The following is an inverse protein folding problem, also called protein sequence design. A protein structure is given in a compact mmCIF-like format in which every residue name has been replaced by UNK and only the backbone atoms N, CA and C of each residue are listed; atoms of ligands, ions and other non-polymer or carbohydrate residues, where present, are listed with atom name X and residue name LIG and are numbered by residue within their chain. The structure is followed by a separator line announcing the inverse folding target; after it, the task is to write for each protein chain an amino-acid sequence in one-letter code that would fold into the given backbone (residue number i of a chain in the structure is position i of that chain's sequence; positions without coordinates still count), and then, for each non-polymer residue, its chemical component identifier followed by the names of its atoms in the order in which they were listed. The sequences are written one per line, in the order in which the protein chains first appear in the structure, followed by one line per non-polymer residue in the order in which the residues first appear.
data_IF_007411401557
#
_entry.id   IF_007411401557
#
_cell.length_a   1.000
_cell.length_b   1.000
_cell.length_c   1.000
_cell.angle_alpha   90.00
_cell.angle_beta   90.00
_cell.angle_gamma   90.00
#
_symmetry.space_group_name_H-M   'P 1'
#
loop_
_entity.id
_entity.type
_entity.pdbx_description
1 polymer ?
#
# COMPACT_ATOMS: atom_id res chain seq x y z
N UNK A 1 2.25 48.05 -7.01
CA UNK A 1 2.48 47.06 -7.50
C UNK A 1 3.30 45.36 -7.61
N UNK A 2 2.53 45.29 -6.54
CA UNK A 2 2.78 43.52 -6.19
C UNK A 2 1.79 42.51 -5.18
N UNK A 3 1.08 42.08 -6.14
CA UNK A 3 0.36 40.92 -5.50
C UNK A 3 -0.83 40.53 -6.18
N UNK A 4 -0.19 39.67 -7.63
CA UNK A 4 -0.61 38.66 -8.36
C UNK A 4 0.35 37.00 -8.55
N UNK A 5 0.78 36.90 -8.25
CA UNK A 5 1.86 35.94 -7.90
C UNK A 5 1.76 34.72 -7.19
N UNK A 6 1.09 35.19 -5.90
CA UNK A 6 0.82 34.08 -5.20
C UNK A 6 -0.28 33.56 -5.12
N UNK A 7 -1.42 33.89 -5.83
CA UNK A 7 -2.85 33.40 -5.99
C UNK A 7 -2.55 31.93 -7.17
N UNK A 8 -1.70 31.92 -7.86
CA UNK A 8 -2.14 30.86 -8.65
C UNK A 8 -1.42 29.54 -8.20
N UNK A 9 -0.26 29.88 -7.30
CA UNK A 9 0.31 28.62 -6.95
C UNK A 9 -0.84 27.64 -6.10
N UNK A 10 -1.48 28.58 -5.32
CA UNK A 10 -2.59 27.84 -4.08
C UNK A 10 -3.51 26.77 -5.15
N UNK A 11 -4.08 27.40 -6.57
CA UNK A 11 -5.05 27.17 -6.69
C UNK A 11 -4.94 25.55 -7.74
N UNK A 12 -3.71 24.78 -7.77
CA UNK A 12 -3.47 23.74 -8.53
C UNK A 12 -3.04 22.78 -6.99
N UNK A 13 -3.21 22.61 -6.06
CA UNK A 13 -3.34 21.68 -4.99
C UNK A 13 -4.79 20.97 -4.75
N UNK A 14 -5.54 21.48 -5.33
CA UNK A 14 -7.39 21.01 -4.60
C UNK A 14 -7.41 19.49 -5.86
N UNK A 15 -6.41 18.67 -6.27
CA UNK A 15 -6.94 17.11 -6.88
C UNK A 15 -7.75 16.74 -5.51
N UNK A 16 -9.35 16.70 -6.17
CA UNK A 16 -10.26 16.28 -5.35
C UNK A 16 -10.07 14.27 -4.85
N UNK A 17 -9.44 14.49 -3.77
CA UNK A 17 -8.92 13.28 -3.63
C UNK A 17 -10.08 11.89 -3.58
N UNK A 18 -10.38 11.51 -4.82
CA UNK A 18 -11.24 10.73 -5.24
C UNK A 18 -11.02 9.29 -4.07
N UNK A 19 -12.39 9.30 -3.05
CA UNK A 19 -12.73 7.84 -2.90
C UNK A 19 -12.87 7.07 -3.51
N UNK A 20 -11.74 6.33 -3.72
CA UNK A 20 -11.72 4.62 -3.90
C UNK A 20 -12.52 3.86 -3.56
N UNK A 21 -12.49 3.45 -2.61
CA UNK A 21 -12.74 2.41 -1.53
C UNK A 21 -13.35 3.10 -0.23
N UNK A 22 -14.20 3.09 0.80
CA UNK A 22 -15.27 3.25 1.90
C UNK A 22 -15.23 1.80 2.61
N UNK A 23 -14.75 1.67 4.16
CA UNK A 23 -15.39 0.42 4.88
C UNK A 23 -16.36 0.95 5.83
N UNK A 24 -17.37 0.32 5.86
CA UNK A 24 -18.37 0.73 6.70
C UNK A 24 -18.07 0.07 8.49
N UNK A 25 -17.22 -1.27 8.44
CA UNK A 25 -17.06 -1.92 9.06
C UNK A 25 -16.48 -1.13 10.00
N UNK A 26 -17.34 -1.23 11.51
CA UNK A 26 -16.54 -0.61 12.87
C UNK A 26 -15.38 -1.24 13.39
N UNK A 27 -14.82 -2.50 13.21
CA UNK A 27 -14.31 -3.43 13.90
C UNK A 27 -13.01 -3.60 13.26
N UNK A 28 -12.84 -3.22 12.19
CA UNK A 28 -11.50 -3.22 11.15
C UNK A 28 -10.72 -2.29 11.20
N UNK A 29 -9.38 -2.83 12.46
CA UNK A 29 -8.18 -1.51 12.28
C UNK A 29 -7.55 -1.62 11.37
N UNK A 30 -7.12 -0.43 10.81
CA UNK A 30 -6.17 -0.47 9.53
C UNK A 30 -5.21 0.56 10.16
N UNK A 31 -3.73 0.28 10.23
CA UNK A 31 -2.55 1.08 10.28
C UNK A 31 -2.41 2.18 9.44
N UNK A 32 -2.48 3.24 9.05
CA UNK A 32 -2.48 4.22 8.31
C UNK A 32 -0.89 4.32 8.09
N UNK A 33 -0.19 3.85 6.91
CA UNK A 33 1.29 3.97 6.80
C UNK A 33 1.88 5.30 6.02
N UNK A 34 1.00 6.28 5.62
CA UNK A 34 1.43 7.26 5.38
C UNK A 34 1.49 8.38 6.63
N UNK A 35 0.84 7.89 7.30
CA UNK A 35 0.86 8.84 9.25
C UNK A 35 2.43 8.36 9.77
N UNK A 36 2.17 6.96 9.69
CA UNK A 36 3.86 6.66 10.64
C UNK A 36 4.67 6.82 9.80
N UNK A 37 4.90 6.75 8.20
CA UNK A 37 6.16 7.11 7.13
C UNK A 37 6.51 8.63 7.97
N UNK A 38 5.89 9.55 7.54
CA UNK A 38 5.77 10.60 7.38
C UNK A 38 5.83 11.90 8.50
N UNK A 39 5.39 11.43 9.62
CA UNK A 39 5.22 11.77 10.63
C UNK A 39 6.38 10.99 11.88
N UNK A 40 6.03 10.10 11.93
CA UNK A 40 6.82 9.53 13.25
C UNK A 40 8.28 9.22 12.73
N UNK A 41 8.77 8.04 11.43
CA UNK A 41 9.22 7.99 10.63
C UNK A 41 10.32 8.77 10.57
N UNK A 42 9.63 9.62 9.67
CA UNK A 42 10.87 10.39 8.97
C UNK A 42 10.98 11.48 10.09
N UNK A 43 10.72 11.91 11.22
CA UNK A 43 11.08 12.59 12.10
C UNK A 43 12.41 12.24 12.77
N UNK A 44 12.24 10.75 13.13
CA UNK A 44 13.00 10.23 14.00
C UNK A 44 14.31 9.90 13.21
N UNK A 45 14.42 9.81 11.59
CA UNK A 45 15.67 9.80 11.21
C UNK A 45 15.86 10.99 10.84
N UNK A 46 15.03 12.14 10.53
CA UNK A 46 15.46 13.10 9.43
C UNK A 46 14.96 14.53 10.64
N UNK A 47 15.52 14.67 11.70
CA UNK A 47 14.99 15.40 12.61
C UNK A 47 15.17 17.18 12.19
N UNK A 48 15.74 17.14 11.59
CA UNK A 48 16.41 18.74 10.44
C UNK A 48 15.09 18.97 9.64
N UNK A 49 14.66 17.38 8.99
CA UNK A 49 13.74 18.09 7.58
C UNK A 49 12.53 18.61 7.83
N UNK A 50 12.39 19.43 7.31
CA UNK A 50 10.66 20.38 7.35
C UNK A 50 9.63 20.31 6.21
N UNK A 51 10.41 19.17 4.77
CA UNK A 51 9.71 19.14 4.42
C UNK A 51 9.49 17.31 4.15
N UNK A 52 7.88 17.32 4.09
CA UNK A 52 7.04 15.79 3.33
C UNK A 52 7.53 15.17 2.44
N UNK A 53 8.28 15.88 1.07
CA UNK A 53 9.04 15.00 0.10
C UNK A 53 9.96 14.51 0.48
N UNK A 54 10.32 14.40 2.00
CA UNK A 54 12.19 13.75 2.00
C UNK A 54 11.08 12.55 2.79
N UNK A 55 10.44 12.55 2.68
CA UNK A 55 9.69 11.22 3.66
C UNK A 55 10.02 9.74 2.48
N UNK A 56 10.40 8.60 2.93
CA UNK A 56 10.10 7.70 2.06
C UNK A 56 8.38 6.88 1.81
N UNK A 57 8.19 6.80 0.47
CA UNK A 57 7.38 6.69 0.20
C UNK A 57 6.45 5.21 0.97
N UNK A 58 5.10 4.79 1.23
CA UNK A 58 4.45 4.34 2.36
C UNK A 58 3.27 3.81 0.98
N UNK A 59 2.20 2.36 1.85
CA UNK A 59 1.73 2.24 1.18
C UNK A 59 0.38 2.87 1.96
N UNK A 60 -1.00 3.04 1.54
CA UNK A 60 -1.91 3.77 1.73
C UNK A 60 -2.54 3.01 3.56
N UNK A 61 -2.55 1.42 3.60
CA UNK A 61 -2.99 1.06 4.41
C UNK A 61 -2.12 -0.14 4.68
N UNK A 62 -2.39 -0.55 6.15
CA UNK A 62 -1.58 -1.82 6.50
C UNK A 62 -2.45 -2.85 7.55
N UNK A 63 -2.55 -4.11 6.85
CA UNK A 63 -3.32 -4.39 8.44
C UNK A 63 -2.80 -6.22 8.63
N UNK A 64 -2.40 -6.80 9.68
CA UNK A 64 -2.65 -8.11 10.22
C UNK A 64 -3.56 -9.31 10.17
N UNK A 65 -3.73 -10.75 9.95
CA UNK A 65 -4.79 -11.02 10.13
C UNK A 65 -4.63 -11.87 11.37
N UNK A 66 -5.59 -13.04 11.29
CA UNK A 66 -5.60 -14.01 12.56
C UNK A 66 -4.04 -15.05 12.42
N UNK A 67 -4.26 -15.28 11.47
CA UNK A 67 -2.95 -16.07 10.67
C UNK A 67 -1.83 -15.52 10.77
N UNK A 68 -1.60 -14.26 11.02
CA UNK A 68 -0.51 -13.34 11.07
C UNK A 68 0.67 -13.55 9.86
N UNK A 69 -0.85 -13.07 8.19
CA UNK A 69 -0.52 -12.71 6.99
C UNK A 69 -0.53 -11.11 7.01
N UNK A 70 0.49 -10.62 6.75
CA UNK A 70 0.30 -9.45 6.53
C UNK A 70 -0.04 -8.68 5.61
N UNK A 71 -0.58 -7.43 5.49
CA UNK A 71 -1.02 -6.64 4.19
C UNK A 71 -0.79 -5.90 3.78
N UNK A 72 -0.39 -5.23 2.89
CA UNK A 72 -0.08 -4.04 2.29
C UNK A 72 -1.32 -3.26 1.33
N UNK A 73 -1.84 -2.70 1.30
CA UNK A 73 -2.88 -2.06 0.47
C UNK A 73 -2.79 -0.49 0.08
N UNK A 74 -2.45 -0.51 -1.20
CA UNK A 74 -2.09 0.64 -1.84
C UNK A 74 -3.54 1.32 -3.22
N UNK A 75 -4.05 2.09 -3.09
CA UNK A 75 -5.12 2.54 -3.67
C UNK A 75 -4.81 3.69 -4.97
N UNK A 76 -4.75 3.28 -6.29
CA UNK A 76 -4.57 4.22 -7.11
C UNK A 76 -5.54 4.69 -8.18
N UNK A 77 -5.88 5.46 -8.09
CA UNK A 77 -7.04 6.68 -9.14
C UNK A 77 -6.16 6.86 -10.38
N UNK A 78 -5.80 5.73 -11.24
CA UNK A 78 -4.68 5.63 -12.42
C UNK A 78 -5.18 4.68 -13.51
N UNK A 79 -4.42 5.09 -14.13
CA UNK A 79 -3.85 3.49 -15.70
C UNK A 79 -3.05 2.36 -14.64
N UNK A 80 -3.76 1.13 -14.85
CA UNK A 80 -2.57 -0.21 -14.18
C UNK A 80 -1.33 0.46 -14.65
N UNK A 81 -1.14 0.71 -15.66
CA UNK A 81 0.44 0.66 -16.57
C UNK A 81 1.20 1.94 -16.19
N UNK A 82 0.62 3.27 -15.37
CA UNK A 82 1.21 3.75 -15.38
C UNK A 82 0.77 4.34 -14.08
N UNK A 83 0.89 3.67 -13.15
CA UNK A 83 0.88 3.16 -11.75
C UNK A 83 2.68 2.23 -11.33
N UNK A 84 2.97 1.65 -12.13
CA UNK A 84 4.60 0.39 -12.14
C UNK A 84 5.10 1.40 -10.99
N UNK A 85 5.90 2.52 -11.35
CA UNK A 85 7.08 3.17 -10.97
C UNK A 85 6.86 3.68 -9.52
N UNK A 86 5.48 3.92 -9.30
CA UNK A 86 4.82 4.50 -7.79
C UNK A 86 4.58 3.56 -7.05
N UNK A 87 4.38 1.84 -7.53
CA UNK A 87 3.75 1.35 -6.92
C UNK A 87 5.15 0.29 -6.34
N UNK A 88 5.91 0.06 -7.65
CA UNK A 88 7.03 -0.50 -7.20
C UNK A 88 8.09 0.11 -6.23
N UNK A 89 7.94 1.66 -6.02
CA UNK A 89 8.85 2.42 -5.33
C UNK A 89 8.30 2.15 -3.65
N UNK A 90 7.09 2.33 -3.36
CA UNK A 90 6.24 1.91 -2.28
C UNK A 90 6.71 0.73 -2.18
N UNK A 91 6.25 -0.14 -2.57
CA UNK A 91 6.54 -1.39 -2.26
C UNK A 91 7.77 -1.72 -1.62
N UNK A 92 8.97 -1.31 -2.17
CA UNK A 92 10.26 -2.11 -1.63
C UNK A 92 10.49 -1.04 -0.51
N UNK A 93 9.98 0.44 -0.30
CA UNK A 93 10.54 1.54 0.58
C UNK A 93 9.18 1.19 1.75
N UNK A 94 8.46 0.60 1.44
CA UNK A 94 7.51 0.61 3.03
C UNK A 94 7.76 -1.07 3.76
N UNK A 95 8.32 -1.95 2.88
CA UNK A 95 8.96 -3.04 3.12
C UNK A 95 10.25 -2.51 4.35
N UNK A 96 11.45 -1.62 3.63
CA UNK A 96 12.20 -1.80 4.00
C UNK A 96 12.31 -0.58 5.33
N UNK A 97 11.55 0.33 5.55
CA UNK A 97 11.30 1.26 7.09
C UNK A 97 10.30 0.41 7.83
N UNK A 98 9.65 -0.34 7.61
CA UNK A 98 8.80 -1.38 8.30
C UNK A 98 9.91 -2.25 8.79
N UNK A 99 10.28 -2.49 8.39
CA UNK A 99 11.25 -3.70 9.12
C UNK A 99 12.37 -2.81 9.57
N UNK A 100 13.13 -1.35 9.39
CA UNK A 100 13.51 -1.01 10.32
C UNK A 100 12.96 -0.47 11.74
N UNK A 101 12.18 0.15 11.62
CA UNK A 101 11.19 0.11 12.81
C UNK A 101 10.90 -0.88 13.65
N UNK A 102 10.42 -1.97 13.25
CA UNK A 102 10.49 -3.33 14.00
C UNK A 102 11.74 -3.19 15.04
N UNK A 103 13.02 -3.48 14.38
CA UNK A 103 14.60 -3.75 14.68
C UNK A 103 14.73 -2.75 15.73
N UNK A 104 13.96 -1.36 15.84
CA UNK A 104 14.13 -0.36 16.33
C UNK A 104 13.39 -0.43 18.09
N UNK A 105 12.47 -1.36 17.85
CA UNK A 105 10.72 -1.30 18.42
C UNK A 105 11.44 -2.97 19.15
N UNK A 106 12.14 -3.60 19.20
CA UNK A 106 12.09 -4.90 19.12
C UNK A 106 11.86 -5.61 20.78
N UNK A 107 12.23 -4.89 22.06
CA UNK A 107 11.96 -4.93 23.23
C UNK A 107 10.63 -4.21 23.47
N UNK A 108 9.89 -3.63 22.75
CA UNK A 108 8.90 -2.75 22.95
C UNK A 108 7.35 -3.45 22.45
N UNK A 109 7.55 -4.59 21.49
CA UNK A 109 6.69 -4.28 20.54
C UNK A 109 7.43 -6.19 20.32
N UNK A 110 6.72 -6.79 20.85
CA UNK A 110 6.64 -8.46 20.69
C UNK A 110 5.93 -8.86 19.66
N UNK A 111 6.08 -8.54 18.31
CA UNK A 111 5.40 -9.59 17.74
C UNK A 111 5.95 -10.61 17.68
N UNK A 112 5.15 -12.01 17.90
CA UNK A 112 5.77 -12.98 18.33
C UNK A 112 6.26 -13.72 17.04
N UNK A 113 5.95 -13.48 15.84
CA UNK A 113 5.86 -13.91 15.11
C UNK A 113 6.69 -13.18 13.87
N UNK A 114 7.28 -12.39 13.76
CA UNK A 114 7.89 -11.53 13.01
C UNK A 114 9.54 -12.06 12.77
N UNK A 115 9.94 -12.68 12.24
CA UNK A 115 11.60 -12.79 11.81
C UNK A 115 12.66 -11.76 11.98
N UNK A 116 13.03 -11.29 12.80
CA UNK A 116 14.20 -10.45 12.98
C UNK A 116 15.41 -10.75 12.50
N UNK A 117 15.53 -11.81 12.07
CA UNK A 117 17.20 -12.82 11.89
C UNK A 117 17.01 -12.68 10.50
N UNK A 118 15.51 -13.08 9.56
CA UNK A 118 15.68 -13.04 8.13
C UNK A 118 14.12 -12.36 7.99
N UNK A 119 14.16 -11.26 7.41
CA UNK A 119 12.84 -10.34 7.06
C UNK A 119 13.07 -10.62 5.61
N UNK A 120 13.41 -11.14 5.05
CA UNK A 120 13.51 -11.45 3.39
C UNK A 120 12.51 -12.60 3.19
N UNK A 121 12.83 -13.82 4.24
CA UNK A 121 11.92 -14.81 4.39
C UNK A 121 10.63 -14.48 4.69
N UNK A 122 10.51 -14.22 6.02
CA UNK A 122 9.41 -13.29 6.02
C UNK A 122 8.67 -12.75 5.24
N UNK A 123 9.18 -11.97 4.62
CA UNK A 123 8.59 -11.29 3.82
C UNK A 123 7.46 -11.89 2.43
N UNK A 124 8.31 -13.12 2.27
CA UNK A 124 8.19 -14.26 1.25
C UNK A 124 6.94 -15.31 1.38
N UNK A 125 6.95 -15.62 3.09
CA UNK A 125 6.18 -16.69 3.69
C UNK A 125 4.50 -15.74 4.02
N UNK A 126 4.69 -14.20 4.59
CA UNK A 126 3.55 -14.11 4.85
C UNK A 126 3.51 -12.87 4.54
N UNK A 127 3.99 -11.84 3.95
CA UNK A 127 2.87 -10.28 3.47
C UNK A 127 2.77 -11.40 2.05
N UNK A 128 1.59 -9.98 1.81
CA UNK A 128 1.03 -10.02 0.59
C UNK A 128 0.92 -8.59 0.33
N UNK A 129 0.65 -7.87 -0.92
CA UNK A 129 0.50 -6.89 -1.41
C UNK A 129 -0.67 -6.51 -2.41
N UNK A 130 -1.55 -5.77 -1.92
CA UNK A 130 -2.71 -5.58 -2.71
C UNK A 130 -2.64 -4.51 -3.32
N UNK A 131 -3.07 -4.65 -4.69
CA UNK A 131 -2.91 -2.94 -5.32
C UNK A 131 -4.89 -3.06 -5.69
N UNK A 132 -5.19 -1.46 -5.30
CA UNK A 132 -6.16 -1.36 -5.93
C UNK A 132 -6.38 -0.70 -6.96
N UNK A 133 -6.92 -0.28 -7.64
CA UNK A 133 -6.98 0.58 -8.83
C UNK A 133 -8.79 1.48 -9.15
N UNK A 134 -8.69 2.18 -9.87
CA UNK A 134 -9.63 2.60 -10.32
C UNK A 134 -10.39 1.95 -11.52
N UNK A 135 -11.61 1.01 -11.14
CA UNK A 135 -12.42 0.49 -12.54
C UNK A 135 -12.38 1.40 -13.44
N UNK A 136 -12.90 2.49 -13.07
CA UNK A 136 -13.45 3.35 -15.11
C UNK A 136 -11.89 3.54 -15.10
N UNK A 137 -10.67 4.34 -15.03
CA UNK A 137 -9.36 4.13 -15.56
C UNK A 137 -8.83 3.10 -15.70
N UNK A 138 -9.64 1.57 -15.76
CA UNK A 138 -9.20 0.27 -16.09
C UNK A 138 -10.50 -0.48 -17.05
N UNK A 139 -11.32 0.27 -17.46
CA UNK A 139 -12.31 -0.34 -17.78
C UNK A 139 -11.96 -1.59 -19.11
N UNK A 140 -11.05 -1.37 -19.64
CA UNK A 140 -10.99 -2.55 -20.37
C UNK A 140 -10.02 -3.76 -19.65
N UNK A 141 -9.69 -3.53 -18.95
CA UNK A 141 -8.64 -4.34 -17.42
C UNK A 141 -9.54 -5.14 -16.93
N UNK A 142 -10.56 -4.22 -16.53
CA UNK A 142 -11.37 -4.68 -15.39
C UNK A 142 -12.10 -5.86 -16.08
N UNK A 143 -12.70 -6.14 -17.31
CA UNK A 143 -13.06 -7.27 -17.30
C UNK A 143 -12.06 -8.39 -17.80
N UNK A 144 -10.73 -8.38 -18.08
CA UNK A 144 -9.89 -9.43 -18.13
C UNK A 144 -9.44 -9.79 -16.41
N UNK A 145 -9.63 -8.85 -15.77
CA UNK A 145 -9.39 -9.44 -13.96
C UNK A 145 -10.29 -9.99 -13.81
N UNK A 146 -11.54 -9.91 -14.04
CA UNK A 146 -12.78 -10.52 -13.26
C UNK A 146 -13.09 -11.75 -14.61
N UNK A 147 -12.75 -11.95 -15.65
CA UNK A 147 -12.29 -13.35 -16.27
C UNK A 147 -11.56 -14.26 -16.05
N UNK A 148 -10.25 -13.44 -15.63
CA UNK A 148 -9.49 -14.19 -14.56
C UNK A 148 -9.67 -14.91 -13.47
N UNK A 149 -10.17 -14.07 -12.95
CA UNK A 149 -10.48 -14.56 -11.20
C UNK A 149 -11.82 -15.63 -11.79
N UNK A 150 -12.48 -15.72 -12.09
CA UNK A 150 -13.36 -16.37 -12.59
C UNK A 150 -13.12 -18.04 -13.21
N UNK A 151 -11.72 -17.88 -14.05
CA UNK A 151 -10.71 -18.78 -14.65
C UNK A 151 -10.35 -19.33 -13.17
N UNK A 152 -10.25 -19.00 -12.22
CA UNK A 152 -9.33 -18.74 -10.72
C UNK A 152 -7.67 -18.97 -10.72
N UNK A 153 -7.53 -17.78 -11.98
CA UNK A 153 -6.67 -16.97 -12.10
C UNK A 153 -6.10 -15.88 -11.70
N UNK A 154 -4.60 -15.34 -11.53
CA UNK A 154 -4.58 -13.84 -10.97
C UNK A 154 -4.36 -13.07 -12.47
N UNK A 155 -4.88 -11.76 -12.02
CA UNK A 155 -4.67 -11.12 -13.47
C UNK A 155 -3.35 -10.13 -12.78
N UNK A 156 -2.22 -10.27 -13.30
CA UNK A 156 -0.80 -9.34 -12.76
C UNK A 156 0.04 -8.86 -13.86
N UNK A 157 0.01 -7.61 -13.72
CA UNK A 157 0.90 -6.82 -14.70
C UNK A 157 2.55 -7.11 -14.47
N UNK A 158 3.48 -7.16 -15.24
CA UNK A 158 4.66 -7.93 -15.15
C UNK A 158 5.42 -7.43 -14.05
N UNK A 159 5.30 -6.19 -13.51
CA UNK A 159 6.01 -5.07 -12.14
C UNK A 159 5.49 -5.90 -10.79
N UNK A 160 4.13 -6.38 -10.89
CA UNK A 160 3.01 -6.87 -9.60
C UNK A 160 3.48 -8.62 -10.15
N UNK A 161 3.71 -9.21 -10.86
CA UNK A 161 4.42 -10.70 -11.19
C UNK A 161 5.78 -10.46 -10.39
N UNK A 162 6.92 -9.47 -10.66
CA UNK A 162 8.13 -9.87 -9.86
C UNK A 162 7.95 -9.49 -8.68
N UNK A 163 7.33 -8.48 -8.00
CA UNK A 163 6.92 -8.28 -6.75
C UNK A 163 7.02 -9.85 -6.12
N UNK A 164 5.91 -10.24 -6.29
CA UNK A 164 5.32 -11.66 -6.06
C UNK A 164 6.23 -12.59 -6.15
N UNK A 165 7.47 -12.45 -6.86
CA UNK A 165 8.67 -14.03 -7.23
C UNK A 165 9.49 -13.49 -6.57
N UNK A 166 9.42 -12.13 -6.01
CA UNK A 166 11.13 -11.56 -5.74
C UNK A 166 11.03 -11.26 -4.25
N UNK A 167 9.71 -10.64 -3.84
CA UNK A 167 9.72 -10.02 -2.70
C UNK A 167 8.64 -10.28 -1.29
N UNK A 168 7.51 -11.09 -2.21
CA UNK A 168 6.20 -10.79 -1.27
C UNK A 168 5.59 -12.22 -1.42
N UNK A 169 5.09 -13.29 -0.30
CA UNK A 169 4.42 -14.08 -0.95
C UNK A 169 3.27 -14.26 -1.90
N UNK A 170 2.39 -12.92 -2.01
CA UNK A 170 1.87 -13.21 -2.81
C UNK A 170 1.20 -11.33 -3.55
N UNK A 171 0.72 -11.51 -4.96
CA UNK A 171 0.36 -9.72 -4.80
C UNK A 171 -0.55 -9.88 -5.79
N UNK A 172 -1.68 -9.24 -5.34
CA UNK A 172 -3.14 -9.02 -6.27
C UNK A 172 -3.36 -7.79 -7.04
N UNK A 173 -4.01 -7.71 -7.72
CA UNK A 173 -4.46 -6.52 -8.28
C UNK A 173 -6.12 -6.78 -8.49
N UNK A 174 -6.76 -5.34 -8.11
CA UNK A 174 -8.44 -6.09 -7.79
C UNK A 174 -9.05 -4.01 -8.05
N UNK A 175 -10.65 -4.49 -8.79
CA UNK A 175 -11.30 -3.15 -8.30
C UNK A 175 -11.59 -2.91 -7.56
N UNK A 176 -12.61 -1.70 -6.90
CA UNK A 176 -12.87 -1.77 -5.60
C UNK A 176 -14.20 -2.71 -5.20
N UNK A 177 -14.90 -3.08 -6.24
CA UNK A 177 -15.77 -4.19 -5.85
C UNK A 177 -14.76 -5.29 -5.85
N UNK A 178 -13.99 -5.96 -6.26
CA UNK A 178 -13.27 -7.34 -6.16
C UNK A 178 -12.84 -7.15 -4.88
N UNK A 179 -12.00 -6.13 -4.36
CA UNK A 179 -11.68 -5.98 -3.35
C UNK A 179 -12.45 -6.23 -1.89
N UNK A 180 -13.46 -5.10 -2.21
CA UNK A 180 -14.70 -5.94 -1.37
C UNK A 180 -14.88 -7.21 -1.02
N UNK A 181 -15.18 -8.09 -2.57
CA UNK A 181 -15.71 -9.41 -2.67
C UNK A 181 -14.74 -10.31 -1.49
N UNK A 182 -13.24 -10.12 -2.53
CA UNK A 182 -12.41 -11.15 -1.94
C UNK A 182 -11.57 -11.06 -0.79
N UNK A 183 -11.23 -9.90 -0.37
CA UNK A 183 -10.28 -9.48 0.60
C UNK A 183 -11.28 -9.26 2.05
N UNK A 184 -12.09 -7.75 1.86
CA UNK A 184 -12.32 -7.39 2.58
C UNK A 184 -13.75 -8.08 3.27
N UNK A 185 -14.73 -8.77 2.72
CA UNK A 185 -15.31 -9.52 3.53
C UNK A 185 -15.26 -11.19 4.23
N UNK A 186 -13.58 -11.94 3.49
CA UNK A 186 -13.20 -12.17 4.44
C UNK A 186 -12.27 -12.12 5.08
N UNK A 187 -11.77 -11.07 5.71
CA UNK A 187 -10.51 -10.81 6.34
C UNK A 187 -10.77 -11.36 7.64
N UNK A 188 -10.64 -12.07 8.12
CA UNK A 188 -10.69 -12.72 10.12
C UNK A 188 -9.88 -11.93 10.54
N UNK A 189 -9.58 -11.45 11.90
CA UNK A 189 -8.47 -11.01 12.93
C UNK A 189 -8.41 -12.05 13.48
#
# INVERSE_FOLDING_TARGET
MSDVSEDKAASKRTEKKVLLYEDNRKDMQVIDMDEIAHKAYRVARYPESVKEDDSLASADAFVINADNMWYFIEFKNQEIAKAKDSVTKKAYQNWYWLVDVLREMKDQIQYNNFNYEDPISFARENVVYILVVSQEKNYNNAKKMHDCILAGQKFLPQYMEKLEKYTFKETYVYTPEMFEQKFVKKFEY
#
